data_IF_057882991722
#
_entry.id   IF_057882991722
#
_cell.length_a   1.000
_cell.length_b   1.000
_cell.length_c   1.000
_cell.angle_alpha   90.00
_cell.angle_beta   90.00
_cell.angle_gamma   90.00
#
_symmetry.space_group_name_H-M   'P 1'
#
loop_
_entity.id
_entity.type
_entity.pdbx_description
1 polymer ?
#
# COMPACT_ATOMS: atom_id res chain seq x y z
N UNK A 1 -17.37 -15.67 -14.57
CA UNK A 1 -18.50 -15.55 -12.84
C UNK A 1 -18.45 -14.21 -13.06
N UNK A 2 -19.40 -13.39 -12.71
CA UNK A 2 -19.41 -11.82 -12.34
C UNK A 2 -19.28 -11.54 -11.06
N UNK A 3 -17.88 -10.33 -10.95
CA UNK A 3 -17.36 -10.30 -9.96
C UNK A 3 -17.37 -8.43 -9.50
N UNK A 4 -17.91 -8.07 -8.73
CA UNK A 4 -17.74 -6.73 -7.72
C UNK A 4 -16.51 -6.08 -7.14
N UNK A 5 -16.52 -4.52 -7.61
CA UNK A 5 -15.65 -4.05 -6.67
C UNK A 5 -15.94 -2.93 -5.71
N UNK A 6 -15.37 -3.48 -4.24
CA UNK A 6 -16.46 -3.21 -3.11
C UNK A 6 -15.29 -2.30 -2.74
N UNK A 7 -15.33 -0.96 -2.59
CA UNK A 7 -14.80 0.39 -1.68
C UNK A 7 -15.62 1.23 -0.65
N UNK A 8 -15.00 1.18 0.63
CA UNK A 8 -15.77 1.88 1.58
C UNK A 8 -14.25 3.02 1.94
N UNK A 9 -14.71 4.01 2.23
CA UNK A 9 -14.27 5.15 3.07
C UNK A 9 -15.06 5.80 4.30
N UNK A 10 -14.73 5.96 4.99
CA UNK A 10 -15.19 6.49 6.83
C UNK A 10 -14.11 7.78 7.06
N UNK A 11 -14.80 8.70 7.31
CA UNK A 11 -14.34 10.04 8.25
C UNK A 11 -15.10 10.88 8.99
N UNK A 12 -14.02 11.62 9.67
CA UNK A 12 -14.69 11.98 10.75
C UNK A 12 -14.22 13.88 10.91
N UNK A 13 -15.11 14.74 11.03
CA UNK A 13 -14.76 16.50 10.81
C UNK A 13 -14.21 16.41 11.92
N UNK A 14 -12.93 16.93 12.36
CA UNK A 14 -12.68 17.33 13.43
C UNK A 14 -12.15 18.39 13.49
N UNK A 15 -12.01 19.14 15.09
CA UNK A 15 -11.54 20.80 15.30
C UNK A 15 -12.78 21.53 14.77
N UNK A 16 -12.65 22.96 15.23
CA UNK A 16 -13.53 24.04 15.51
C UNK A 16 -12.98 24.87 14.67
N UNK A 17 -13.81 25.84 14.00
CA UNK A 17 -13.41 27.14 13.20
C UNK A 17 -12.89 26.65 12.36
N UNK A 18 -11.75 27.88 11.51
CA UNK A 18 -10.33 27.76 10.84
C UNK A 18 -9.41 26.26 10.92
N UNK A 19 -9.52 25.74 11.84
CA UNK A 19 -9.05 24.47 12.35
C UNK A 19 -9.25 23.15 11.74
N UNK A 20 -11.00 23.11 11.52
CA UNK A 20 -12.05 21.87 10.77
C UNK A 20 -11.59 21.47 9.62
N UNK A 21 -10.79 20.05 9.95
CA UNK A 21 -9.92 19.38 8.71
C UNK A 21 -11.01 17.89 8.95
N UNK A 22 -11.06 17.04 7.55
CA UNK A 22 -11.53 15.90 7.49
C UNK A 22 -10.45 14.60 8.12
N UNK A 23 -10.78 14.03 9.24
CA UNK A 23 -9.52 12.94 9.85
C UNK A 23 -10.33 11.54 9.14
N UNK A 24 -9.11 11.01 8.17
CA UNK A 24 -9.58 9.91 8.30
C UNK A 24 -10.00 8.52 8.90
N UNK A 25 -10.93 7.73 9.13
CA UNK A 25 -11.45 6.82 10.25
C UNK A 25 -10.88 5.32 10.25
N UNK A 26 -11.56 5.08 8.83
CA UNK A 26 -11.57 3.74 8.22
C UNK A 26 -11.86 3.66 6.69
N UNK A 27 -11.18 2.48 6.04
CA UNK A 27 -10.90 2.11 4.74
C UNK A 27 -10.66 0.36 4.57
N UNK A 28 -11.23 0.26 3.18
CA UNK A 28 -11.06 -0.96 3.52
C UNK A 28 -11.51 -1.13 1.83
N UNK A 29 -11.27 -2.34 0.81
CA UNK A 29 -11.68 -2.57 -0.48
C UNK A 29 -11.31 -4.10 -0.49
N UNK A 30 -12.38 -4.90 -1.49
CA UNK A 30 -12.54 -5.70 -1.90
C UNK A 30 -13.41 -6.08 -3.30
N UNK A 31 -12.84 -7.09 -3.96
CA UNK A 31 -13.15 -7.89 -4.93
C UNK A 31 -13.60 -9.15 -5.18
N UNK A 32 -15.30 -9.09 -5.25
CA UNK A 32 -16.29 -10.52 -4.66
C UNK A 32 -16.80 -11.31 -5.91
N UNK A 33 -17.39 -12.38 -5.50
CA UNK A 33 -18.11 -12.51 -6.44
C UNK A 33 -20.19 -11.68 -5.98
N UNK A 34 -21.25 -11.91 -6.99
CA UNK A 34 -22.43 -11.47 -7.08
C UNK A 34 -22.69 -12.02 -5.18
N UNK A 35 -22.78 -13.03 -4.99
CA UNK A 35 -22.95 -13.75 -4.11
C UNK A 35 -22.67 -13.27 -2.57
N UNK A 36 -21.46 -12.39 -2.52
CA UNK A 36 -20.66 -12.07 -1.26
C UNK A 36 -21.01 -10.93 -1.32
N UNK A 37 -21.73 -9.82 -2.00
CA UNK A 37 -21.82 -8.28 -2.33
C UNK A 37 -21.61 -8.45 -0.43
N UNK A 38 -23.28 -8.14 -0.45
CA UNK A 38 -24.49 -7.86 0.79
C UNK A 38 -23.50 -8.21 2.18
N UNK A 39 -22.88 -9.48 2.43
CA UNK A 39 -22.13 -9.64 3.43
C UNK A 39 -20.86 -9.34 3.54
N UNK A 40 -20.06 -8.24 2.29
CA UNK A 40 -18.98 -7.86 2.38
C UNK A 40 -19.51 -6.28 2.74
N UNK A 41 -20.38 -5.60 2.19
CA UNK A 41 -20.85 -4.00 2.38
C UNK A 41 -20.94 -3.92 4.03
N UNK A 42 -22.06 -5.32 4.72
CA UNK A 42 -22.04 -5.09 6.27
C UNK A 42 -21.27 -5.43 6.67
N UNK A 43 -20.42 -6.29 6.76
CA UNK A 43 -18.66 -6.09 7.49
C UNK A 43 -17.69 -4.74 6.88
N UNK A 44 -17.67 -4.25 5.98
CA UNK A 44 -17.37 -2.99 5.44
C UNK A 44 -18.02 -1.74 6.67
N UNK A 45 -19.10 -1.73 6.77
CA UNK A 45 -19.78 -0.83 6.83
C UNK A 45 -19.75 -0.73 9.19
N UNK A 46 -19.95 -2.31 9.36
CA UNK A 46 -19.48 -2.29 10.54
C UNK A 46 -18.15 -1.83 10.95
N UNK A 47 -17.02 -2.30 10.01
CA UNK A 47 -15.71 -2.45 10.44
C UNK A 47 -15.65 -0.39 10.43
N UNK A 48 -16.15 0.10 9.87
CA UNK A 48 -16.23 1.64 9.93
C UNK A 48 -16.67 2.50 11.46
N UNK A 49 -17.71 1.54 11.42
CA UNK A 49 -18.67 1.97 12.71
C UNK A 49 -17.70 1.67 14.43
N UNK A 50 -16.71 0.47 14.35
CA UNK A 50 -16.10 0.00 15.25
C UNK A 50 -14.93 0.21 14.89
N UNK A 51 -14.24 1.00 14.26
CA UNK A 51 -12.71 1.30 14.00
C UNK A 51 -12.41 2.39 15.61
N UNK A 52 -10.91 1.72 16.19
CA UNK A 52 -10.75 2.42 17.07
C UNK A 52 -9.99 3.85 17.10
N UNK A 53 -10.02 4.27 16.09
CA UNK A 53 -9.68 5.65 15.44
C UNK A 53 -10.60 6.92 15.65
N UNK A 54 -12.11 6.35 15.67
CA UNK A 54 -12.81 7.57 16.09
C UNK A 54 -14.16 7.17 15.22
N UNK A 55 -15.23 7.71 15.41
CA UNK A 55 -16.88 7.74 15.13
C UNK A 55 -17.18 8.44 14.17
N UNK A 56 -17.60 7.69 12.77
CA UNK A 56 -17.20 8.53 11.58
C UNK A 56 -18.86 9.07 11.52
N UNK A 57 -18.84 10.57 10.98
CA UNK A 57 -19.91 11.13 10.31
C UNK A 57 -20.22 10.87 8.95
N UNK A 58 -19.24 10.50 8.17
CA UNK A 58 -19.38 10.22 6.98
C UNK A 58 -18.87 9.07 6.41
N UNK A 59 -19.79 8.11 5.94
CA UNK A 59 -19.47 6.79 5.51
C UNK A 59 -19.96 6.57 3.99
N UNK A 60 -18.63 6.26 2.97
CA UNK A 60 -18.96 5.81 1.68
C UNK A 60 -19.21 4.38 1.36
N UNK A 61 -19.93 4.00 0.66
CA UNK A 61 -19.22 2.30 0.25
C UNK A 61 -19.98 2.66 -1.26
N UNK A 62 -18.76 1.95 -2.08
CA UNK A 62 -18.95 2.19 -4.19
C UNK A 62 -19.18 0.97 -3.94
N UNK A 63 -19.91 0.50 -4.99
CA UNK A 63 -19.67 -0.84 -5.58
C UNK A 63 -19.32 -0.76 -6.97
N UNK A 64 -19.22 -1.43 -8.05
CA UNK A 64 -18.87 -1.43 -9.44
C UNK A 64 -18.77 -2.93 -9.95
N UNK A 65 -19.52 -3.61 -11.02
CA UNK A 65 -19.40 -4.54 -11.22
C UNK A 65 -18.28 -4.58 -12.22
N UNK A 66 -17.28 -5.68 -12.07
CA UNK A 66 -16.24 -6.07 -12.77
C UNK A 66 -16.36 -7.24 -13.82
N UNK A 67 -15.84 -6.79 -14.84
CA UNK A 67 -15.80 -8.38 -15.75
C UNK A 67 -14.94 -8.76 -15.67
N UNK A 68 -14.77 -10.23 -15.51
CA UNK A 68 -13.33 -11.55 -15.25
C UNK A 68 -12.66 -11.27 -16.24
N UNK A 69 -12.75 -11.18 -17.27
CA UNK A 69 -11.70 -10.21 -18.83
C UNK A 69 -11.31 -8.98 -18.30
N UNK A 70 -11.29 -8.10 -16.87
CA UNK A 70 -10.69 -7.00 -17.30
C UNK A 70 -9.46 -7.49 -15.85
N UNK A 71 -9.78 -8.35 -14.65
CA UNK A 71 -9.28 -8.66 -13.59
C UNK A 71 -7.54 -9.82 -14.01
N UNK A 72 -6.66 -9.38 -13.53
CA UNK A 72 -5.22 -10.07 -13.95
C UNK A 72 -5.60 -10.68 -12.33
N UNK A 73 -4.79 -12.20 -12.78
CA UNK A 73 -4.57 -12.72 -11.41
C UNK A 73 -3.44 -13.11 -11.50
N UNK A 74 -2.66 -12.81 -10.69
CA UNK A 74 -1.12 -12.39 -9.74
C UNK A 74 -1.10 -13.70 -8.94
N UNK A 75 0.07 -14.37 -9.28
CA UNK A 75 0.42 -15.05 -8.13
C UNK A 75 1.08 -13.74 -6.66
N UNK A 76 1.24 -14.46 -5.39
CA UNK A 76 1.63 -13.41 -4.02
C UNK A 76 3.24 -13.42 -4.22
N UNK A 77 3.84 -12.56 -3.98
CA UNK A 77 5.54 -12.31 -4.00
C UNK A 77 5.97 -13.52 -3.17
N UNK A 78 6.74 -14.27 -3.69
CA UNK A 78 7.50 -15.15 -2.28
C UNK A 78 7.65 -14.32 -0.84
N UNK A 79 7.89 -15.14 -0.09
CA UNK A 79 7.89 -14.06 0.99
C UNK A 79 9.08 -14.37 1.94
N UNK A 80 9.99 -13.48 2.04
CA UNK A 80 11.16 -13.69 3.35
C UNK A 80 11.20 -13.26 4.46
N UNK A 81 11.85 -13.52 5.57
CA UNK A 81 11.99 -12.75 6.81
C UNK A 81 13.37 -12.48 6.80
N UNK A 82 14.08 -11.09 7.42
CA UNK A 82 14.96 -11.12 7.84
C UNK A 82 14.99 -10.43 9.25
N UNK A 83 15.81 -11.16 10.31
CA UNK A 83 15.94 -10.89 11.64
C UNK A 83 16.88 -9.75 11.91
N UNK A 84 16.56 -8.55 12.54
CA UNK A 84 17.95 -7.76 12.95
C UNK A 84 17.61 -7.43 14.16
N UNK A 85 19.06 -7.07 14.99
CA UNK A 85 18.77 -6.70 16.25
C UNK A 85 18.26 -4.78 16.83
N UNK A 86 19.05 -3.74 15.51
CA UNK A 86 18.74 -2.41 15.30
C UNK A 86 18.43 -2.26 14.02
N UNK A 87 17.43 -1.08 14.23
CA UNK A 87 16.98 -0.50 13.26
C UNK A 87 18.08 -0.04 12.19
N UNK A 88 19.12 0.28 12.21
CA UNK A 88 20.22 0.73 11.73
C UNK A 88 20.74 -0.46 10.66
N UNK A 89 20.56 -1.71 11.19
CA UNK A 89 21.30 -2.71 10.46
C UNK A 89 19.90 -3.42 9.23
N UNK A 90 18.54 -2.91 10.10
CA UNK A 90 17.30 -3.29 9.09
C UNK A 90 17.42 -2.52 7.91
N UNK A 91 17.72 -1.15 8.19
CA UNK A 91 17.94 -0.48 7.13
C UNK A 91 19.06 -0.64 6.32
N UNK A 92 19.90 -0.76 6.62
CA UNK A 92 21.32 -1.11 5.88
C UNK A 92 21.12 -2.35 4.93
N UNK A 93 20.15 -3.93 5.50
CA UNK A 93 19.91 -4.80 4.80
C UNK A 93 19.14 -4.33 4.13
N UNK A 94 17.93 -3.51 4.17
CA UNK A 94 16.87 -3.12 3.17
C UNK A 94 17.65 -2.13 1.91
N UNK A 95 18.48 -1.67 2.00
CA UNK A 95 19.25 -1.13 0.91
C UNK A 95 20.73 -1.67 0.53
N UNK A 96 21.02 -2.79 1.46
CA UNK A 96 22.05 -3.88 0.81
C UNK A 96 20.91 -5.03 -0.71
N UNK A 97 19.66 -4.87 -0.47
CA UNK A 97 18.96 -5.64 -1.03
C UNK A 97 18.19 -4.99 -2.60
N UNK A 98 18.17 -3.35 -2.39
CA UNK A 98 17.30 -2.85 -3.23
C UNK A 98 18.66 -2.20 -4.14
N UNK A 99 19.48 -1.90 -3.46
CA UNK A 99 20.90 -0.95 -4.44
C UNK A 99 21.08 -2.07 -5.39
N UNK A 100 21.16 -3.24 -5.80
CA UNK A 100 21.30 -3.65 -7.39
C UNK A 100 20.33 -3.45 -7.75
N UNK A 101 19.05 -2.78 -7.68
CA UNK A 101 17.83 -2.99 -8.73
C UNK A 101 17.47 -1.66 -8.97
N UNK A 102 18.47 -0.73 -8.06
CA UNK A 102 18.06 0.97 -8.45
C UNK A 102 19.64 1.13 -9.27
N UNK A 103 20.25 0.68 -8.85
CA UNK A 103 21.73 1.13 -9.95
C UNK A 103 22.42 2.60 -9.09
N UNK A 104 23.27 2.94 -9.66
CA UNK A 104 24.32 3.92 -9.12
C UNK A 104 23.71 5.37 -9.01
N UNK A 105 23.44 6.14 -7.32
CA UNK A 105 22.95 7.39 -8.34
C UNK A 105 21.87 8.61 -7.75
N UNK A 106 20.92 7.58 -7.48
CA UNK A 106 19.36 8.00 -7.12
C UNK A 106 19.26 8.51 -6.23
N UNK A 107 20.44 8.62 -4.88
CA UNK A 107 20.13 9.58 -3.92
C UNK A 107 19.24 9.32 -3.05
N UNK A 108 18.54 7.63 -2.67
CA UNK A 108 17.31 7.34 -2.06
C UNK A 108 17.99 7.47 -0.77
N UNK A 109 19.38 6.76 -0.41
CA UNK A 109 19.95 6.79 0.83
C UNK A 109 20.45 7.81 1.31
N UNK A 110 20.96 8.79 0.75
CA UNK A 110 20.83 10.25 1.74
C UNK A 110 19.79 11.01 1.81
N UNK A 111 19.01 10.74 1.14
CA UNK A 111 17.49 11.80 1.23
C UNK A 111 16.28 10.80 1.99
N UNK A 112 16.51 9.66 2.69
CA UNK A 112 15.73 8.62 2.80
C UNK A 112 14.78 9.39 3.94
N UNK A 113 15.57 9.83 4.92
CA UNK A 113 15.30 10.31 6.18
C UNK A 113 13.97 11.93 6.04
N UNK A 114 14.55 12.43 4.85
CA UNK A 114 13.49 13.63 4.42
C UNK A 114 12.34 13.11 3.30
N UNK A 115 12.97 12.01 2.92
CA UNK A 115 11.39 11.36 2.20
C UNK A 115 10.15 10.85 3.01
N UNK A 116 11.05 9.83 3.71
CA UNK A 116 10.02 9.36 4.66
C UNK A 116 9.37 10.50 5.75
N UNK A 117 9.77 11.84 6.23
CA UNK A 117 8.91 12.77 6.56
C UNK A 117 8.17 13.14 5.90
N UNK A 118 8.06 13.41 4.31
CA UNK A 118 7.47 14.07 3.59
C UNK A 118 6.33 12.84 3.52
N UNK A 119 6.36 11.38 3.52
CA UNK A 119 5.53 10.29 3.11
C UNK A 119 4.35 10.05 4.43
N UNK A 120 5.16 10.53 5.82
CA UNK A 120 3.62 10.35 6.75
C UNK A 120 2.64 11.37 6.83
N UNK A 121 2.35 12.53 6.01
CA UNK A 121 1.38 12.84 6.51
C UNK A 121 0.61 12.37 4.91
N UNK A 122 1.12 11.68 4.20
CA UNK A 122 0.43 11.16 2.87
C UNK A 122 -0.63 10.05 3.45
N UNK A 123 -2.11 10.03 2.38
CA UNK A 123 -2.55 8.84 2.43
C UNK A 123 -2.15 8.08 1.24
N UNK A 124 -1.17 7.96 0.50
CA UNK A 124 -0.63 7.22 -0.52
C UNK A 124 0.78 6.90 -0.76
N UNK A 125 1.19 6.65 -1.08
CA UNK A 125 2.46 6.27 -1.52
C UNK A 125 3.10 7.36 -2.61
N UNK A 126 4.82 7.75 -2.23
CA UNK A 126 5.16 8.32 -2.91
C UNK A 126 5.97 7.99 -4.28
N UNK A 127 5.65 8.16 -5.75
CA UNK A 127 6.46 7.97 -6.56
C UNK A 127 7.71 8.43 -6.89
N UNK A 128 9.22 7.84 -6.46
CA UNK A 128 10.43 8.15 -6.71
C UNK A 128 10.85 7.59 -7.77
N UNK A 129 11.42 8.18 -8.81
CA UNK A 129 12.57 8.42 -9.99
C UNK A 129 13.92 8.17 -9.72
N UNK A 130 13.81 6.37 -9.46
CA UNK A 130 15.35 6.18 -9.72
C UNK A 130 16.99 6.81 -10.69
N UNK A 131 15.84 7.22 -11.82
CA UNK A 131 16.92 7.54 -13.09
C UNK A 131 17.38 9.22 -12.42
N UNK A 132 16.02 9.96 -12.00
CA UNK A 132 16.52 11.36 -11.83
C UNK A 132 16.51 11.80 -11.01
N UNK A 133 16.22 10.55 -9.63
CA UNK A 133 16.18 11.39 -8.33
C UNK A 133 14.70 12.53 -8.02
N UNK A 134 13.99 12.26 -8.85
CA UNK A 134 12.39 12.93 -8.06
C UNK A 134 11.32 12.10 -7.97
N UNK A 135 10.28 13.01 -7.12
CA UNK A 135 9.16 12.85 -7.04
C UNK A 135 8.25 13.17 -7.99
N UNK A 136 7.76 11.85 -8.71
CA UNK A 136 6.74 11.71 -10.15
C UNK A 136 5.24 12.03 -9.91
N UNK A 137 4.54 11.82 -8.11
CA UNK A 137 3.75 11.61 -8.27
C UNK A 137 2.71 13.22 -8.84
N UNK A 138 1.70 13.24 -9.09
CA UNK A 138 0.92 14.19 -9.25
C UNK A 138 0.77 15.57 -8.45
N UNK A 139 0.40 14.43 -7.19
CA UNK A 139 -0.21 15.10 -5.75
C UNK A 139 0.78 14.78 -4.59
N UNK A 140 1.47 15.30 -4.33
CA UNK A 140 2.73 15.63 -3.22
C UNK A 140 2.12 15.14 -1.65
N UNK A 141 0.96 15.89 -1.27
CA UNK A 141 0.45 15.58 -0.48
C UNK A 141 -0.51 14.24 -0.74
N UNK A 142 -1.09 13.98 -1.50
CA UNK A 142 -2.09 12.94 -1.31
C UNK A 142 -0.83 11.19 -1.75
N UNK A 143 -0.70 11.49 -2.80
CA UNK A 143 0.25 10.19 -2.95
C UNK A 143 -0.15 9.65 -3.75
N UNK A 144 0.04 8.29 -4.42
CA UNK A 144 -0.24 7.13 -5.15
C UNK A 144 -0.97 6.27 -4.26
N UNK A 145 -1.98 6.15 -4.74
CA UNK A 145 -3.04 4.92 -4.11
C UNK A 145 -3.09 3.65 -5.11
N UNK A 146 -2.51 2.49 -4.62
CA UNK A 146 -3.01 1.38 -5.27
C UNK A 146 -4.23 0.26 -5.00
N UNK A 147 -5.14 0.76 -5.66
CA UNK A 147 -6.37 0.21 -5.34
C UNK A 147 -6.97 -0.75 -6.61
N UNK A 148 -8.15 -1.23 -6.39
CA UNK A 148 -8.39 -2.11 -7.38
C UNK A 148 -7.67 -3.85 -7.37
N UNK A 149 -7.38 -4.18 -5.73
CA UNK A 149 -6.87 -5.56 -6.11
C UNK A 149 -6.95 -5.85 -4.67
N UNK A 150 -7.47 -7.58 -4.37
CA UNK A 150 -7.79 -8.40 -3.38
C UNK A 150 -7.24 -9.38 -3.22
N UNK A 151 -7.24 -10.57 -2.62
CA UNK A 151 -7.02 -11.59 -2.83
C UNK A 151 -7.96 -12.98 -3.38
N UNK A 152 -7.75 -13.65 -4.43
CA UNK A 152 -8.49 -14.22 -4.99
C UNK A 152 -9.35 -15.18 -4.40
N UNK A 153 -9.03 -15.75 -3.14
CA UNK A 153 -9.83 -16.72 -2.11
C UNK A 153 -9.19 -15.96 -1.06
N UNK A 154 -10.37 -14.81 -0.51
CA UNK A 154 -10.67 -14.28 0.54
C UNK A 154 -11.41 -14.86 1.23
N UNK A 155 -11.28 -15.81 2.31
CA UNK A 155 -12.24 -16.04 2.66
C UNK A 155 -13.10 -15.67 4.63
N UNK A 156 -12.36 -14.89 4.67
CA UNK A 156 -12.89 -13.67 5.54
C UNK A 156 -13.58 -12.82 4.99
N UNK A 157 -14.75 -13.38 5.25
CA UNK A 157 -16.24 -12.48 5.17
C UNK A 157 -15.86 -11.90 7.42
N UNK A 158 -14.90 -11.99 8.06
CA UNK A 158 -15.10 -11.53 9.13
C UNK A 158 -15.02 -10.25 9.36
N UNK A 159 -14.26 -9.17 8.37
CA UNK A 159 -13.96 -7.96 8.40
C UNK A 159 -13.02 -7.58 9.57
N UNK A 160 -12.14 -8.55 10.29
CA UNK A 160 -10.98 -8.65 10.68
C UNK A 160 -10.26 -8.09 9.79
N UNK A 161 -8.49 -7.61 10.29
CA UNK A 161 -7.60 -6.29 9.29
C UNK A 161 -6.31 -7.88 9.49
N UNK A 162 -6.44 -8.79 8.38
CA UNK A 162 -5.37 -9.42 8.04
C UNK A 162 -4.20 -8.46 7.68
N UNK A 163 -3.83 -7.63 8.50
CA UNK A 163 -2.58 -6.49 7.83
C UNK A 163 -1.34 -6.93 7.05
N UNK A 164 -0.87 -8.34 7.42
CA UNK A 164 0.02 -9.36 6.53
C UNK A 164 -0.60 -9.52 4.69
N UNK A 165 -1.71 -9.99 4.80
CA UNK A 165 -2.55 -10.48 3.13
C UNK A 165 -2.59 -8.93 2.72
N UNK A 166 -3.09 -8.06 3.49
CA UNK A 166 -3.31 -6.48 2.90
C UNK A 166 -2.30 -6.10 2.30
N UNK A 167 -0.72 -6.18 2.74
CA UNK A 167 0.21 -5.95 2.44
C UNK A 167 0.69 -6.47 1.41
N UNK A 168 0.75 -7.72 1.21
CA UNK A 168 0.99 -8.69 0.40
C UNK A 168 0.53 -8.39 -1.30
N UNK A 169 -0.96 -8.74 -1.01
CA UNK A 169 -1.89 -8.21 -2.25
C UNK A 169 -1.06 -6.79 -2.90
N UNK A 170 -0.73 -5.84 -2.22
CA UNK A 170 -0.77 -4.66 -2.34
C UNK A 170 0.46 -4.54 -3.18
N UNK A 171 1.75 -5.14 -2.26
CA UNK A 171 3.58 -5.14 -2.76
C UNK A 171 3.15 -6.38 -4.17
N UNK A 172 2.64 -6.70 -4.19
CA UNK A 172 2.54 -8.13 -5.48
C UNK A 172 1.69 -7.17 -6.65
N UNK A 173 1.13 -6.75 -6.63
CA UNK A 173 0.26 -5.78 -7.69
C UNK A 173 1.30 -4.33 -7.82
N UNK A 174 1.78 -3.82 -6.23
CA UNK A 174 2.84 -2.51 -7.17
C UNK A 174 4.12 -3.52 -7.50
N UNK A 175 4.76 -4.32 -7.30
CA UNK A 175 5.78 -4.99 -8.07
C UNK A 175 5.39 -5.18 -9.61
N UNK A 176 4.05 -5.65 -10.15
CA UNK A 176 3.70 -6.15 -11.10
C UNK A 176 3.35 -4.58 -12.44
N UNK A 177 3.43 -3.36 -11.74
CA UNK A 177 3.34 -2.47 -12.50
C UNK A 177 4.48 -2.04 -13.54
N UNK A 178 3.97 -1.31 -14.30
CA UNK A 178 4.65 -0.65 -15.35
C UNK A 178 6.24 -0.01 -14.82
N UNK A 179 7.29 -0.19 -15.12
CA UNK A 179 8.84 0.64 -14.40
C UNK A 179 9.37 0.73 -13.07
N UNK A 180 7.90 0.07 -12.30
CA UNK A 180 8.30 -0.71 -11.08
C UNK A 180 9.53 -1.26 -10.68
N UNK A 181 10.33 -1.06 -9.80
CA UNK A 181 11.59 -1.39 -9.59
C UNK A 181 11.70 -2.48 -8.34
N UNK A 182 11.23 -1.49 -7.19
CA UNK A 182 10.95 -1.87 -5.94
C UNK A 182 9.96 -1.25 -5.07
N UNK A 183 9.43 -1.57 -3.98
CA UNK A 183 8.74 -0.98 -2.93
C UNK A 183 9.56 -0.69 -1.81
N UNK A 184 9.54 0.16 -0.85
CA UNK A 184 10.10 0.55 0.54
C UNK A 184 8.89 0.84 1.48
N UNK A 185 9.15 0.18 2.26
CA UNK A 185 7.66 0.41 3.53
C UNK A 185 8.31 0.46 4.76
N UNK A 186 8.44 1.34 5.11
CA UNK A 186 8.58 1.62 6.87
C UNK A 186 6.88 1.82 7.48
N UNK A 187 6.35 1.17 8.46
CA UNK A 187 4.76 1.57 8.91
C UNK A 187 5.06 3.20 9.55
N UNK A 188 4.22 3.64 9.43
CA UNK A 188 3.60 4.83 10.12
C UNK A 188 2.86 4.99 11.44
N UNK A 189 2.93 3.07 11.85
CA UNK A 189 2.38 3.32 13.29
C UNK A 189 3.74 3.21 14.21
N UNK A 190 3.66 4.27 15.49
CA UNK A 190 4.68 4.15 16.40
C UNK A 190 5.14 3.25 17.42
N UNK A 191 3.88 2.33 17.33
CA UNK A 191 4.00 0.83 17.79
C UNK A 191 4.23 -0.46 17.21
N UNK A 192 4.75 -0.23 15.66
CA UNK A 192 5.00 -0.94 14.47
C UNK A 192 6.51 -0.71 14.06
N UNK A 193 7.58 -1.54 14.29
CA UNK A 193 8.66 -1.66 14.01
C UNK A 193 8.88 -1.87 12.64
N UNK A 194 8.84 -3.02 12.48
CA UNK A 194 8.35 -3.79 11.10
C UNK A 194 8.38 -3.30 9.93
N UNK A 195 9.12 -3.46 8.86
CA UNK A 195 8.86 -2.93 7.64
C UNK A 195 9.29 -3.72 6.65
N UNK A 196 9.43 -3.46 5.15
CA UNK A 196 9.57 -4.65 3.92
C UNK A 196 10.50 -3.79 2.91
N UNK A 197 10.82 -4.57 2.10
CA UNK A 197 11.33 -4.41 0.61
C UNK A 197 10.75 -5.31 -0.05
N UNK A 198 10.06 -4.63 -1.13
CA UNK A 198 9.74 -5.93 -1.88
C UNK A 198 10.19 -5.77 -3.61
N UNK A 199 10.16 -6.33 -4.31
CA UNK A 199 10.16 -6.40 -6.22
C UNK A 199 9.84 -7.79 -6.87
N UNK A 200 9.98 -7.71 -7.72
CA UNK A 200 9.26 -8.74 -8.35
C UNK A 200 10.42 -10.14 -8.64
N UNK A 201 12.49 -9.85 -8.51
CA UNK A 201 13.43 -10.22 -8.10
C UNK A 201 13.14 -10.76 -6.79
N UNK A 202 13.21 -9.81 -5.83
CA UNK A 202 13.75 -10.82 -4.78
C UNK A 202 12.12 -11.00 -3.77
N UNK A 203 11.15 -11.36 -4.54
CA UNK A 203 9.76 -11.13 -3.41
C UNK A 203 9.30 -9.85 -2.56
N UNK A 204 8.62 -10.70 -1.25
CA UNK A 204 8.39 -9.38 -0.39
C UNK A 204 9.10 -10.10 0.78
N UNK A 205 10.21 -9.27 0.99
CA UNK A 205 11.36 -8.99 2.30
C UNK A 205 10.70 -8.42 3.58
N UNK A 206 10.58 -9.05 4.28
CA UNK A 206 9.97 -8.44 5.79
C UNK A 206 11.14 -7.83 6.62
N UNK A 207 11.53 -7.01 6.95
CA UNK A 207 12.88 -6.61 7.96
C UNK A 207 11.87 -6.62 9.21
N UNK A 208 12.44 -7.08 10.20
CA UNK A 208 11.57 -6.81 11.49
C UNK A 208 11.68 -5.75 12.27
N UNK A 209 12.81 -5.02 12.04
CA UNK A 209 13.03 -3.60 12.63
C UNK A 209 13.72 -2.40 11.97
N UNK A 210 12.65 -1.60 11.29
CA UNK A 210 13.98 -0.41 10.41
C UNK A 210 13.35 0.56 10.88
N UNK A 211 12.81 1.04 12.10
CA UNK A 211 12.68 2.12 12.75
C UNK A 211 12.87 1.95 14.34
N UNK A 212 13.24 3.21 15.35
CA UNK A 212 12.89 2.78 16.72
C UNK A 212 11.34 2.95 16.98
N UNK A 213 10.94 2.21 17.76
CA UNK A 213 9.91 2.45 18.69
C UNK A 213 9.59 3.55 19.21
N UNK A 214 8.19 4.17 18.48
CA UNK A 214 8.00 5.50 19.00
C UNK A 214 7.99 6.22 17.86
N UNK A 215 8.70 5.69 17.26
CA UNK A 215 8.98 6.84 15.99
C UNK A 215 7.94 7.03 14.26
N UNK A 216 7.37 7.60 14.71
CA UNK A 216 6.07 8.12 13.38
C UNK A 216 6.43 8.36 12.23
N UNK A 217 7.29 8.03 11.59
CA UNK A 217 8.21 8.93 10.49
C UNK A 217 8.02 7.24 9.79
N UNK A 218 7.02 7.08 8.89
CA UNK A 218 6.69 5.84 8.00
C UNK A 218 6.56 6.07 7.12
N UNK A 219 6.32 5.51 5.80
CA UNK A 219 5.55 6.00 4.28
C UNK A 219 6.04 4.50 3.78
N UNK A 220 5.63 4.84 2.51
CA UNK A 220 5.81 3.44 1.58
C UNK A 220 6.54 4.69 0.02
N UNK A 221 7.45 4.06 -0.35
CA UNK A 221 8.02 4.59 -1.46
C UNK A 221 8.55 3.49 -2.75
N UNK A 222 7.51 3.97 -3.87
CA UNK A 222 7.51 3.19 -5.22
C UNK A 222 8.83 3.78 -5.74
N UNK A 223 9.93 2.73 -5.82
CA UNK A 223 10.70 3.31 -6.84
C UNK A 223 10.78 2.73 -8.08
N UNK A 224 10.73 3.05 -8.94
CA UNK A 224 9.84 3.59 -10.42
C UNK A 224 11.53 4.10 -11.49
N UNK A 225 11.82 3.51 -12.30
CA UNK A 225 12.85 3.88 -13.54
C UNK A 225 11.87 4.46 -15.12
N UNK A 226 12.16 5.39 -14.94
CA UNK A 226 11.48 6.61 -15.87
C UNK A 226 12.04 5.71 -17.34
N UNK A 227 13.34 5.41 -17.50
CA UNK A 227 13.56 4.94 -18.54
C UNK A 227 12.93 3.22 -19.07
N UNK A 228 12.25 2.87 -18.27
CA UNK A 228 11.79 1.92 -18.35
C UNK A 228 9.74 1.59 -18.72
N UNK A 229 9.18 3.03 -18.07
CA UNK A 229 7.89 2.84 -18.48
C UNK A 229 7.25 4.79 -18.52
N UNK A 230 6.61 4.95 -19.21
CA UNK A 230 6.11 6.16 -18.18
C UNK A 230 5.24 6.67 -17.03
N UNK A 231 5.36 7.12 -16.42
CA UNK A 231 4.81 7.67 -15.08
C UNK A 231 3.24 7.22 -15.12
N UNK A 232 2.42 7.93 -15.79
CA UNK A 232 1.44 8.18 -16.05
C UNK A 232 1.06 6.54 -16.58
N UNK A 233 1.36 5.41 -17.14
CA UNK A 233 1.31 4.35 -17.49
C UNK A 233 1.10 3.16 -15.98
N UNK A 234 2.45 4.03 -15.35
CA UNK A 234 2.28 3.36 -13.63
C UNK A 234 0.96 3.53 -12.85
N UNK A 235 1.00 4.70 -12.67
CA UNK A 235 0.17 5.19 -12.16
C UNK A 235 -1.05 4.57 -12.37
N UNK A 236 -1.64 4.66 -13.52
CA UNK A 236 -2.96 4.13 -14.30
C UNK A 236 -2.95 2.75 -13.84
N UNK A 237 -2.32 2.31 -14.18
CA UNK A 237 -2.44 0.24 -13.28
C UNK A 237 -2.54 0.38 -12.30
N UNK A 238 -1.54 1.13 -11.60
CA UNK A 238 -1.79 0.96 -9.95
C UNK A 238 -3.30 1.53 -9.37
N UNK A 239 -4.00 2.47 -9.93
CA UNK A 239 -5.20 2.84 -9.86
C UNK A 239 -6.46 2.44 -9.97
N UNK A 240 -6.43 1.86 -11.45
CA UNK A 240 -7.55 1.38 -12.38
C UNK A 240 -7.44 -0.35 -12.42
N UNK A 241 -6.00 -0.85 -12.74
CA UNK A 241 -6.02 -2.34 -13.02
C UNK A 241 -6.38 -2.88 -12.02
N UNK A 242 -7.55 -4.04 -12.26
CA UNK A 242 -8.40 -4.78 -11.09
C UNK A 242 -7.40 -5.77 -11.19
N UNK A 243 -7.28 -6.57 -10.43
CA UNK A 243 -5.76 -7.75 -9.58
C UNK A 243 -6.05 -8.39 -9.04
N UNK A 244 -6.28 -9.41 -8.74
CA UNK A 244 -6.79 -10.97 -8.33
C UNK A 244 -5.17 -11.48 -7.56
N UNK A 245 -5.09 -11.51 -6.27
CA UNK A 245 -3.53 -11.98 -6.15
C UNK A 245 -4.12 -13.32 -5.31
N UNK A 246 -3.21 -14.66 -5.78
CA UNK A 246 -3.33 -16.04 -5.77
C UNK A 246 -2.40 -16.25 -4.38
N UNK A 247 -2.56 -15.90 -2.96
CA UNK A 247 -1.79 -15.91 -1.93
C UNK A 247 -1.19 -17.15 -1.30
N UNK A 248 -1.77 -18.67 -1.89
CA UNK A 248 -1.46 -19.77 -1.69
C UNK A 248 -1.72 -19.95 -0.25
N UNK A 249 -2.43 -20.50 0.36
CA UNK A 249 -2.66 -21.52 1.48
C UNK A 249 -2.33 -22.34 1.72
#
# INVERSE_FOLDING_TARGET
MDYYSLKMRASQQVGEGEQKHEQHISGAERIVNRDSVEAVCMAMVRRAMTHSKGDPDFINVKIEKVHESDIQILKALPVTRVDVDTWQEGLEKAFGLIAPLMGSGCGLREKLQELLRETFPMRGAMLYDIATGNRLEPDHERGVRATYMDALHSSEVDGCKNHFNEAIVLATKVANAPGMVAEFCVSDDPNYVTGYVASKELGYVRIMKMKEMGDENGGRIFLFDSRKAKAEECIGYLQRKKVLVDVGV
#
